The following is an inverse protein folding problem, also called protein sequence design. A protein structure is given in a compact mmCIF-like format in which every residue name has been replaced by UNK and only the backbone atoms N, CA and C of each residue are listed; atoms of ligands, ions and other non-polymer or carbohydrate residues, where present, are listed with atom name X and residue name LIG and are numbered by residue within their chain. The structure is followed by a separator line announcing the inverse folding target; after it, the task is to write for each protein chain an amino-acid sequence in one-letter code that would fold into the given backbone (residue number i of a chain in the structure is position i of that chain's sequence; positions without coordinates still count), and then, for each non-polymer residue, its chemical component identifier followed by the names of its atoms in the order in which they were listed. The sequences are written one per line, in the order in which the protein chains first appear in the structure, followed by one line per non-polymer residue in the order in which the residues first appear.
data_IF_804674188523
#
_entry.id   IF_804674188523
#
_cell.length_a   1.000
_cell.length_b   1.000
_cell.length_c   1.000
_cell.angle_alpha   90.00
_cell.angle_beta   90.00
_cell.angle_gamma   90.00
#
_symmetry.space_group_name_H-M   'P 1'
#
loop_
_entity.id
_entity.type
_entity.pdbx_description
1 polymer ?
#
# COMPACT_ATOMS: atom_id res chain seq x y z
N UNK A 1 -10.60 -1.62 24.61
CA UNK A 1 -9.28 -2.56 24.02
C UNK A 1 -8.49 -2.43 23.59
N UNK A 2 -7.22 -2.69 23.34
CA UNK A 2 -6.23 -2.56 22.04
C UNK A 2 -6.51 -2.65 20.71
N UNK A 3 -6.51 -2.17 19.54
CA UNK A 3 -6.53 -2.78 18.66
C UNK A 3 -5.65 -3.86 18.12
N UNK A 4 -6.13 -4.87 17.36
CA UNK A 4 -5.54 -6.22 17.43
C UNK A 4 -4.56 -5.99 16.04
N UNK A 5 -3.61 -6.70 15.91
CA UNK A 5 -2.53 -6.40 14.91
C UNK A 5 -1.94 -7.97 14.43
N UNK A 6 -1.60 -8.35 13.51
CA UNK A 6 -1.06 -9.30 12.99
C UNK A 6 0.03 -9.02 12.36
N UNK A 7 1.28 -9.21 12.21
CA UNK A 7 2.92 -8.96 11.82
C UNK A 7 2.90 -10.60 11.00
N UNK A 8 3.44 -10.33 9.48
CA UNK A 8 3.87 -11.95 9.19
C UNK A 8 4.96 -11.26 8.33
N UNK A 9 5.82 -12.09 9.39
CA UNK A 9 7.74 -11.94 8.25
C UNK A 9 9.11 -13.21 9.04
N UNK A 10 9.32 -13.26 7.85
CA UNK A 10 10.33 -14.76 8.06
C UNK A 10 11.36 -14.91 8.97
N UNK A 11 11.43 -12.87 9.14
CA UNK A 11 12.78 -12.44 10.36
C UNK A 11 12.10 -12.66 11.49
N UNK A 12 12.47 -13.64 12.50
CA UNK A 12 11.98 -13.66 14.15
C UNK A 12 12.67 -12.34 14.68
N UNK A 13 14.09 -11.94 14.30
CA UNK A 13 14.19 -10.68 14.49
C UNK A 13 13.73 -9.29 13.90
N UNK A 14 12.83 -9.21 12.94
CA UNK A 14 11.91 -8.38 12.70
C UNK A 14 10.75 -8.24 13.38
N UNK A 15 10.07 -9.58 13.27
CA UNK A 15 8.80 -9.89 14.49
C UNK A 15 8.97 -8.95 15.79
N UNK A 16 9.79 -9.56 16.43
CA UNK A 16 10.33 -9.36 17.75
C UNK A 16 10.61 -7.57 17.75
N UNK A 17 11.47 -6.92 17.09
CA UNK A 17 11.62 -5.77 17.35
C UNK A 17 10.58 -5.21 17.03
N UNK A 18 9.41 -5.37 15.56
CA UNK A 18 8.11 -4.83 15.95
C UNK A 18 6.98 -4.52 16.86
N UNK A 19 7.44 -6.11 17.47
CA UNK A 19 6.28 -6.68 18.55
C UNK A 19 6.93 -5.48 19.60
N UNK A 20 8.23 -5.50 19.70
CA UNK A 20 8.74 -4.01 21.17
C UNK A 20 7.77 -2.76 20.95
N UNK A 21 8.22 -2.37 20.12
CA UNK A 21 7.77 -1.21 19.83
C UNK A 21 6.29 -1.16 19.72
N UNK A 22 5.68 -1.94 19.42
CA UNK A 22 3.93 -2.06 19.39
C UNK A 22 3.01 -2.19 19.93
N UNK A 23 3.85 -3.31 21.34
CA UNK A 23 2.74 -3.88 22.15
C UNK A 23 2.27 -2.69 23.20
N UNK A 24 2.96 -1.44 23.50
CA UNK A 24 2.91 -1.17 24.23
C UNK A 24 1.08 0.10 23.65
N UNK A 25 0.47 0.19 22.20
CA UNK A 25 -0.32 0.73 22.00
C UNK A 25 -1.03 -0.42 21.40
N UNK A 26 -0.89 -1.79 21.20
CA UNK A 26 -1.83 -2.53 20.26
C UNK A 26 -1.16 -4.25 20.87
N UNK A 27 -2.47 -4.91 20.66
CA UNK A 27 -2.73 -6.15 20.89
C UNK A 27 -1.65 -7.03 19.73
N UNK A 28 -0.37 -7.48 19.79
CA UNK A 28 0.51 -8.15 18.66
C UNK A 28 0.37 -9.64 18.77
N UNK A 29 -0.21 -10.32 17.60
CA UNK A 29 -0.27 -11.59 17.07
C UNK A 29 1.12 -11.64 15.95
N UNK A 30 2.29 -12.57 16.00
CA UNK A 30 3.45 -12.52 15.16
C UNK A 30 3.33 -14.44 14.65
N UNK A 31 3.74 -14.31 13.49
CA UNK A 31 3.27 -15.39 12.74
C UNK A 31 5.19 -15.24 11.64
N UNK A 32 5.63 -16.33 11.56
CA UNK A 32 7.13 -16.67 10.79
C UNK A 32 6.60 -17.53 9.61
N UNK A 33 5.59 -17.81 9.33
CA UNK A 33 5.04 -18.59 8.21
C UNK A 33 3.34 -18.25 7.87
N UNK A 34 2.83 -19.11 6.31
CA UNK A 34 1.63 -18.49 6.26
C UNK A 34 0.82 -19.33 6.89
N UNK A 35 1.27 -20.76 7.66
CA UNK A 35 0.59 -21.69 8.15
C UNK A 35 -0.44 -20.83 9.44
N UNK A 36 0.96 -20.33 10.45
CA UNK A 36 0.39 -19.91 11.76
C UNK A 36 0.19 -18.22 11.33
N UNK A 37 0.18 -17.75 9.84
CA UNK A 37 -0.70 -16.22 9.88
C UNK A 37 -2.19 -16.88 10.06
N UNK A 38 -2.76 -17.62 8.90
CA UNK A 38 -3.65 -18.19 8.75
C UNK A 38 -4.12 -18.58 10.38
N UNK A 39 -3.97 -19.39 11.03
CA UNK A 39 -4.28 -19.37 12.30
C UNK A 39 -4.68 -18.45 13.63
N UNK A 40 -3.63 -17.17 13.11
CA UNK A 40 -3.53 -16.54 14.27
C UNK A 40 -4.85 -15.19 13.76
N UNK A 41 -4.89 -14.98 12.29
CA UNK A 41 -5.81 -14.14 11.82
C UNK A 41 -7.32 -14.77 11.89
N UNK A 42 -7.42 -16.33 11.73
CA UNK A 42 -8.78 -16.74 12.03
C UNK A 42 -9.32 -16.49 13.53
N UNK A 43 -8.30 -16.94 13.91
CA UNK A 43 -8.36 -17.11 15.79
C UNK A 43 -8.58 -15.28 16.61
N UNK A 44 -7.92 -15.06 16.08
CA UNK A 44 -7.81 -13.76 16.50
C UNK A 44 -8.76 -12.39 15.35
N UNK A 45 -9.24 -12.24 14.50
CA UNK A 45 -9.64 -11.45 13.82
C UNK A 45 -8.47 -10.15 13.75
N UNK A 46 -7.80 -10.28 13.01
CA UNK A 46 -6.87 -8.26 14.05
C UNK A 46 -7.80 -7.45 12.49
N UNK A 47 -8.02 -6.08 12.97
CA UNK A 47 -8.00 -4.92 12.32
C UNK A 47 -7.11 -4.82 11.38
N UNK A 48 -5.96 -4.86 11.62
CA UNK A 48 -4.76 -4.78 10.65
C UNK A 48 -3.82 -5.77 10.36
N UNK A 49 -3.41 -5.95 9.31
CA UNK A 49 -1.85 -7.34 9.11
C UNK A 49 -0.76 -6.41 8.23
N UNK A 50 0.05 -6.43 8.94
CA UNK A 50 1.24 -6.14 8.44
C UNK A 50 2.06 -7.15 8.19
N UNK A 51 2.21 -7.24 6.08
CA UNK A 51 2.64 -8.73 6.06
C UNK A 51 4.13 -8.57 4.85
N UNK A 52 4.94 -9.45 4.94
CA UNK A 52 5.90 -9.36 4.08
C UNK A 52 5.86 -10.66 3.13
N UNK A 53 6.05 -9.88 1.74
CA UNK A 53 5.84 -10.68 0.47
C UNK A 53 6.59 -11.82 0.13
N UNK A 54 7.86 -11.69 0.83
CA UNK A 54 9.07 -12.89 0.69
C UNK A 54 9.23 -13.41 2.21
N UNK A 55 7.82 -14.63 2.23
CA UNK A 55 8.05 -15.55 3.70
C UNK A 55 8.61 -16.96 3.36
N UNK A 56 9.53 -17.04 2.44
CA UNK A 56 10.40 -17.94 1.89
C UNK A 56 11.50 -17.75 1.45
N UNK A 57 12.77 -17.10 2.29
CA UNK A 57 14.25 -16.43 1.64
C UNK A 57 15.02 -17.97 0.56
N UNK A 58 14.39 -19.00 1.33
CA UNK A 58 15.29 -20.37 -0.13
C UNK A 58 14.44 -19.82 -1.37
N UNK A 59 13.28 -19.46 -1.39
CA UNK A 59 12.80 -19.15 -3.19
C UNK A 59 12.09 -18.03 -3.24
N UNK A 60 13.26 -17.08 -3.12
CA UNK A 60 13.15 -15.61 -4.07
C UNK A 60 11.24 -15.28 -4.46
N UNK A 61 11.14 -16.81 -5.35
CA UNK A 61 10.24 -16.36 -6.32
C UNK A 61 9.17 -16.95 -5.59
N UNK A 62 8.81 -17.19 -4.62
CA UNK A 62 7.60 -17.76 -3.86
C UNK A 62 7.39 -16.46 -3.68
N UNK A 63 6.45 -15.96 -4.06
CA UNK A 63 5.21 -14.99 -3.55
C UNK A 63 4.22 -15.46 -1.85
N UNK A 64 4.24 -16.50 -0.90
CA UNK A 64 3.43 -16.63 -0.31
C UNK A 64 2.64 -15.93 -0.16
N UNK A 65 3.58 -14.44 0.74
CA UNK A 65 2.96 -12.88 1.04
C UNK A 65 2.00 -12.50 -0.11
N UNK A 66 1.89 -12.69 -1.22
CA UNK A 66 0.35 -12.55 -1.90
C UNK A 66 -0.45 -13.14 -1.75
N UNK A 67 -0.41 -14.64 -1.78
CA UNK A 67 -1.28 -15.29 -1.34
C UNK A 67 -1.81 -15.25 -0.11
N UNK A 68 -1.09 -15.21 0.62
CA UNK A 68 -1.48 -14.70 2.08
C UNK A 68 -2.67 -13.71 1.69
N UNK A 69 -1.78 -12.50 1.36
CA UNK A 69 -2.76 -11.13 1.43
C UNK A 69 -3.89 -11.24 0.52
N UNK A 70 -4.44 -12.37 -0.20
CA UNK A 70 -5.58 -12.22 -0.86
C UNK A 70 -6.42 -13.42 -0.28
N UNK A 71 -6.30 -14.53 0.34
CA UNK A 71 -6.76 -15.46 1.91
C UNK A 71 -7.25 -14.25 2.50
N UNK A 72 -6.25 -13.67 3.08
CA UNK A 72 -7.29 -12.44 4.00
C UNK A 72 -7.91 -11.23 3.50
N UNK A 73 -8.25 -11.37 2.39
CA UNK A 73 -9.09 -10.52 1.91
C UNK A 73 -10.23 -11.23 1.74
N UNK A 74 -9.79 -12.16 0.96
CA UNK A 74 -11.53 -12.90 0.59
C UNK A 74 -11.93 -13.66 2.01
N UNK A 75 -11.41 -13.43 3.52
CA UNK A 75 -12.19 -14.21 4.42
C UNK A 75 -12.79 -12.73 4.90
N UNK A 76 -11.90 -11.76 5.10
CA UNK A 76 -12.56 -10.66 5.85
C UNK A 76 -12.11 -9.27 4.92
N UNK A 77 -12.84 -8.65 4.04
CA UNK A 77 -12.84 -7.41 2.76
C UNK A 77 -12.82 -6.37 3.98
N UNK A 78 -13.08 -5.99 4.94
CA UNK A 78 -12.70 -4.98 6.13
C UNK A 78 -11.30 -5.22 6.65
N UNK A 79 -10.60 -6.45 6.78
CA UNK A 79 -8.86 -6.43 7.18
C UNK A 79 -8.21 -4.71 6.06
N UNK A 80 -7.62 -3.92 7.07
CA UNK A 80 -6.53 -3.43 6.52
C UNK A 80 -5.30 -3.93 6.22
N UNK A 81 -5.01 -4.15 5.36
CA UNK A 81 -3.38 -4.94 5.20
C UNK A 81 -2.34 -3.72 4.26
N UNK A 82 -0.89 -4.09 4.97
CA UNK A 82 0.21 -3.08 5.35
C UNK A 82 0.76 -4.30 4.82
N UNK A 83 1.55 -3.86 3.54
CA UNK A 83 2.54 -4.36 2.94
C UNK A 83 4.03 -4.02 3.16
N UNK A 84 5.02 -4.87 3.40
CA UNK A 84 6.07 -4.16 4.20
C UNK A 84 7.19 -5.35 3.75
N UNK A 85 8.37 -5.01 2.67
CA UNK A 85 9.06 -6.41 2.01
C UNK A 85 9.92 -5.40 1.31
N UNK A 86 11.02 -6.26 1.24
CA UNK A 86 12.65 -5.95 1.16
C UNK A 86 12.54 -6.20 -0.82
N UNK A 87 11.24 -6.97 -1.44
CA UNK A 87 11.43 -6.76 -2.94
C UNK A 87 10.84 -5.70 -3.46
N UNK A 88 12.15 -4.66 -3.99
CA UNK A 88 11.58 -3.53 -4.63
C UNK A 88 10.64 -3.60 -6.22
N UNK A 89 10.39 -4.92 -6.34
CA UNK A 89 9.79 -5.49 -7.82
C UNK A 89 8.18 -4.61 -7.59
N UNK A 90 8.48 -3.65 -8.73
CA UNK A 90 7.51 -2.88 -9.15
C UNK A 90 6.16 -3.78 -9.49
N UNK A 91 6.37 -4.84 -10.06
CA UNK A 91 5.28 -5.65 -10.37
C UNK A 91 4.77 -6.62 -9.35
N UNK A 92 5.08 -6.45 -8.45
CA UNK A 92 4.58 -7.33 -7.02
C UNK A 92 3.91 -6.36 -6.18
N UNK A 93 4.68 -5.14 -6.30
CA UNK A 93 3.82 -3.81 -5.73
C UNK A 93 2.41 -3.54 -6.08
N UNK A 94 2.37 -3.73 -7.68
CA UNK A 94 1.12 -3.15 -8.53
C UNK A 94 0.15 -4.32 -7.96
N UNK A 95 0.74 -5.61 -8.58
CA UNK A 95 -0.18 -7.10 -8.11
C UNK A 95 -0.67 -6.69 -6.39
N UNK A 96 -0.13 -6.64 -5.55
CA UNK A 96 -0.50 -5.96 -3.79
C UNK A 96 -1.65 -5.12 -3.93
N UNK A 97 -1.46 -4.03 -5.00
CA UNK A 97 -2.37 -2.81 -5.01
C UNK A 97 -3.36 -3.46 -5.40
N UNK A 98 -3.34 -3.60 -7.11
CA UNK A 98 -4.63 -4.72 -7.38
C UNK A 98 -5.27 -5.59 -6.49
N UNK A 99 -4.93 -6.12 -5.83
CA UNK A 99 -5.65 -7.34 -4.31
C UNK A 99 -6.66 -6.34 -3.45
N UNK A 100 -5.85 -4.92 -3.50
CA UNK A 100 -6.54 -4.18 -2.43
C UNK A 100 -5.82 -3.85 -1.13
N UNK A 101 -4.69 -4.01 -1.31
CA UNK A 101 -4.40 -3.31 0.07
C UNK A 101 -4.00 -2.03 0.50
N UNK A 102 -3.88 -2.15 1.77
CA UNK A 102 -4.52 -0.67 2.02
C UNK A 102 -3.04 0.60 2.18
N UNK A 103 -1.73 -0.09 2.37
CA UNK A 103 -0.62 0.20 2.11
C UNK A 103 0.69 -0.51 1.51
N UNK A 104 1.55 -0.09 0.82
CA UNK A 104 3.05 -0.73 0.50
C UNK A 104 4.10 0.16 0.66
N UNK A 105 5.08 -0.63 1.59
CA UNK A 105 6.09 0.11 1.82
C UNK A 105 8.06 -1.14 1.90
N UNK A 106 8.47 -0.46 1.19
CA UNK A 106 9.97 -1.38 1.35
C UNK A 106 10.70 -0.85 1.75
N UNK A 107 11.31 -2.15 2.61
CA UNK A 107 12.27 -2.33 3.81
C UNK A 107 13.29 -1.80 3.43
N UNK A 108 14.21 -0.67 4.28
CA UNK A 108 13.97 -0.86 5.45
C UNK A 108 12.91 0.14 5.91
N UNK A 109 12.02 0.07 6.85
CA UNK A 109 10.83 1.00 7.26
C UNK A 109 11.38 1.32 8.61
N UNK A 110 10.74 2.68 8.93
CA UNK A 110 11.32 3.07 10.02
C UNK A 110 10.14 3.33 10.89
N UNK A 111 10.17 2.83 11.97
CA UNK A 111 8.89 2.36 12.89
C UNK A 111 8.08 3.59 13.34
N UNK A 112 8.45 4.39 13.08
CA UNK A 112 7.66 5.78 13.28
C UNK A 112 6.66 5.87 11.96
N UNK A 113 7.15 5.43 10.88
CA UNK A 113 6.40 5.39 9.71
C UNK A 113 5.26 4.62 9.45
N UNK A 114 5.89 3.24 10.09
CA UNK A 114 5.05 2.30 10.54
C UNK A 114 3.93 2.27 10.99
N UNK A 115 4.35 2.83 12.50
CA UNK A 115 3.14 3.46 13.69
C UNK A 115 2.06 4.17 12.90
N UNK A 116 2.40 5.30 11.92
CA UNK A 116 1.91 6.19 11.33
C UNK A 116 0.94 5.47 10.47
N UNK A 117 1.24 4.61 10.02
CA UNK A 117 0.30 4.03 8.70
C UNK A 117 -0.32 2.58 9.53
N UNK A 118 0.04 2.16 10.42
CA UNK A 118 -1.28 1.38 10.93
C UNK A 118 -2.28 2.50 11.91
N UNK A 119 -1.77 3.45 12.58
CA UNK A 119 -2.84 4.34 12.97
C UNK A 119 -3.87 4.57 12.11
N UNK A 120 -3.69 5.22 10.89
CA UNK A 120 -4.20 5.24 9.38
C UNK A 120 -5.08 3.71 9.38
N UNK A 121 -4.91 2.75 8.96
CA UNK A 121 -5.32 1.63 9.11
C UNK A 121 -6.15 1.56 9.78
N UNK A 122 -6.01 1.47 10.96
CA UNK A 122 -6.57 1.17 11.95
C UNK A 122 -8.18 2.19 12.28
N UNK A 123 -8.05 3.37 11.45
CA UNK A 123 -9.27 4.53 11.77
C UNK A 123 -10.28 4.15 10.48
N UNK A 124 -9.30 3.66 8.95
CA UNK A 124 -10.46 3.32 8.21
C UNK A 124 -11.26 1.87 8.19
N UNK A 125 -10.88 1.16 9.23
CA UNK A 125 -11.32 -0.17 9.35
C UNK A 125 -11.83 0.42 10.69
N UNK A 126 -12.05 0.90 11.42
CA UNK A 126 -13.24 1.89 12.41
C UNK A 126 -14.58 2.70 11.56
N UNK A 127 -14.06 3.57 10.49
CA UNK A 127 -14.96 3.88 9.51
C UNK A 127 -16.00 2.81 9.06
N UNK A 128 -15.55 1.98 8.27
CA UNK A 128 -16.00 0.93 7.66
C UNK A 128 -16.83 0.03 8.48
N UNK A 129 -16.21 -0.38 9.47
CA UNK A 129 -17.25 -1.13 10.46
C UNK A 129 -18.24 -0.10 11.05
N UNK A 130 -18.31 1.28 11.20
CA UNK A 130 -19.55 2.36 12.00
C UNK A 130 -20.58 2.38 10.15
N UNK A 131 -19.82 2.32 9.49
CA UNK A 131 -21.24 2.28 8.26
C UNK A 131 -21.54 1.35 8.09
N UNK A 132 -21.05 0.55 8.05
CA UNK A 132 -22.38 -1.11 8.24
C UNK A 132 -22.65 -1.27 9.13
N UNK A 133 -22.66 -0.59 10.33
CA UNK A 133 -23.91 -0.73 11.52
C UNK A 133 -24.58 0.15 11.18
N UNK A 134 -24.40 1.38 10.68
CA UNK A 134 -25.84 2.38 10.68
C UNK A 134 -27.01 1.99 9.66
N UNK A 135 -28.89 2.19 10.21
CA UNK A 135 -29.46 1.58 9.73
C UNK A 135 -29.81 1.90 8.48
N UNK A 136 -29.20 3.86 8.15
CA UNK A 136 -29.27 4.44 7.07
C UNK A 136 -28.75 4.30 5.83
N UNK A 137 -27.51 3.56 5.98
CA UNK A 137 -26.65 2.48 5.26
C UNK A 137 -26.97 1.45 4.63
N UNK A 138 -27.97 0.77 5.30
CA UNK A 138 -28.76 -0.30 4.53
C UNK A 138 -29.61 -0.31 3.96
N UNK A 139 -30.41 0.42 3.82
CA UNK A 139 -31.30 1.21 3.44
C UNK A 139 -30.91 1.88 1.75
N UNK A 140 -29.87 2.23 1.87
CA UNK A 140 -29.27 3.40 0.36
C UNK A 140 -28.30 2.79 -0.58
N UNK A 141 -27.68 1.71 -0.45
CA UNK A 141 -26.89 1.04 -1.60
C UNK A 141 -26.94 -0.06 -1.98
N UNK A 142 -27.76 -0.23 -2.99
CA UNK A 142 -28.07 -1.39 -4.02
C UNK A 142 -26.61 -2.19 -3.99
N UNK A 143 -26.39 -2.99 -4.10
CA UNK A 143 -25.57 -4.20 -4.63
C UNK A 143 -24.24 -3.86 -5.30
N UNK A 144 -24.36 -2.84 -6.11
CA UNK A 144 -23.33 -2.77 -7.12
C UNK A 144 -22.64 -1.72 -6.83
N UNK A 145 -22.42 -1.07 -5.87
CA UNK A 145 -21.79 0.77 -5.53
C UNK A 145 -21.02 0.43 -4.66
N UNK A 146 -20.98 -1.10 -3.71
CA UNK A 146 -19.98 -0.87 -2.50
C UNK A 146 -18.69 -1.92 -3.35
N UNK A 147 -18.32 -1.83 -4.94
CA UNK A 147 -17.30 -2.03 -5.18
C UNK A 147 -16.35 -0.87 -5.00
N UNK A 148 -16.84 0.07 -4.83
CA UNK A 148 -15.84 1.92 -4.95
C UNK A 148 -14.92 1.90 -3.86
N UNK A 149 -13.70 1.24 -4.28
CA UNK A 149 -12.59 1.73 -3.61
C UNK A 149 -13.12 2.78 -2.43
N UNK A 150 -12.80 3.18 -1.57
CA UNK A 150 -12.57 4.32 -0.76
C UNK A 150 -11.40 5.44 -2.00
N UNK A 151 -11.89 5.76 -2.86
CA UNK A 151 -11.32 6.85 -3.48
C UNK A 151 -11.36 8.16 -2.23
N UNK A 152 -10.03 8.52 -1.37
CA UNK A 152 -9.81 9.71 -0.93
C UNK A 152 -10.29 11.12 -1.76
N UNK A 153 -11.51 11.40 -1.62
CA UNK A 153 -11.64 12.80 -1.73
C UNK A 153 -10.44 13.87 -2.00
N UNK A 154 -10.21 14.09 -2.68
CA UNK A 154 -9.11 15.74 -2.29
C UNK A 154 -10.05 16.28 -2.69
N UNK A 155 -10.65 16.79 -1.63
CA UNK A 155 -11.51 18.60 -1.26
C UNK A 155 -10.66 19.12 -0.96
N UNK A 156 -9.81 19.80 -1.46
CA UNK A 156 -8.66 20.71 -1.68
C UNK A 156 -8.89 22.03 -2.67
N UNK A 157 -9.25 21.95 -3.94
CA UNK A 157 -9.17 22.46 -4.65
C UNK A 157 -10.38 22.72 -5.87
N UNK A 158 -11.86 23.23 -5.11
CA UNK A 158 -13.06 23.09 -5.62
C UNK A 158 -13.35 24.77 -5.63
N UNK A 159 -12.32 25.72 -5.29
CA UNK A 159 -12.91 26.77 -4.84
C UNK A 159 -12.61 28.47 -5.47
N UNK A 160 -11.93 27.64 -6.23
CA UNK A 160 -10.83 29.07 -7.68
C UNK A 160 -10.96 28.82 -8.96
N UNK A 161 -11.98 27.92 -9.75
CA UNK A 161 -12.16 28.14 -11.70
C UNK A 161 -13.51 28.43 -11.63
N UNK A 162 -14.43 29.43 -10.63
CA UNK A 162 -15.20 30.14 -11.67
C UNK A 162 -14.68 31.48 -12.28
N UNK A 163 -13.97 31.29 -12.70
CA UNK A 163 -13.36 32.86 -13.57
C UNK A 163 -12.71 32.19 -15.25
N UNK A 164 -13.07 31.50 -15.43
CA UNK A 164 -12.69 31.22 -17.07
C UNK A 164 -14.11 30.72 -17.69
N UNK A 165 -14.69 31.79 -18.69
CA UNK A 165 -15.64 31.74 -19.49
C UNK A 165 -15.50 30.84 -20.44
N UNK A 166 -15.55 29.51 -20.60
CA UNK A 166 -15.25 28.26 -21.39
C UNK A 166 -16.02 27.29 -21.18
N UNK A 167 -16.80 26.27 -21.07
CA UNK A 167 -16.43 24.81 -21.35
C UNK A 167 -15.89 23.86 -20.62
N UNK A 168 -14.80 24.28 -19.83
CA UNK A 168 -14.15 23.63 -19.34
C UNK A 168 -14.21 22.24 -19.06
N UNK A 169 -14.49 21.20 -19.64
CA UNK A 169 -14.93 20.14 -18.40
C UNK A 169 -13.60 19.64 -17.58
N UNK A 170 -14.59 20.43 -16.32
CA UNK A 170 -13.36 20.26 -14.82
C UNK A 170 -12.56 18.89 -14.77
N UNK A 171 -13.40 17.18 -14.99
CA UNK A 171 -13.11 16.51 -14.93
C UNK A 171 -12.27 16.04 -16.01
N UNK A 172 -11.81 16.33 -17.15
CA UNK A 172 -10.91 16.55 -18.13
C UNK A 172 -9.84 17.06 -17.87
N UNK A 173 -9.57 18.45 -16.88
CA UNK A 173 -8.51 19.24 -16.27
C UNK A 173 -7.90 18.64 -14.90
N UNK A 174 -8.83 18.08 -14.07
CA UNK A 174 -8.42 17.34 -13.27
C UNK A 174 -7.39 15.84 -13.29
N UNK A 175 -8.35 15.12 -14.78
CA UNK A 175 -7.30 14.10 -15.34
C UNK A 175 -5.96 14.76 -15.58
N UNK A 176 -5.65 15.62 -16.42
CA UNK A 176 -4.76 16.34 -17.00
C UNK A 176 -3.68 17.21 -16.38
N UNK A 177 -4.08 17.36 -15.04
CA UNK A 177 -3.64 17.79 -13.87
C UNK A 177 -2.85 16.91 -13.26
N UNK A 178 -3.35 15.75 -13.00
CA UNK A 178 -2.95 14.42 -12.00
C UNK A 178 -1.64 13.66 -12.76
N UNK A 179 -2.42 13.52 -14.41
CA UNK A 179 -1.25 13.04 -15.34
C UNK A 179 0.35 13.73 -15.20
N UNK A 180 -0.15 14.94 -15.46
CA UNK A 180 1.39 15.77 -15.58
C UNK A 180 2.10 15.96 -14.13
N UNK A 181 1.39 16.03 -13.33
CA UNK A 181 1.87 15.73 -11.87
C UNK A 181 2.71 14.29 -11.81
N UNK A 182 2.25 13.12 -11.76
CA UNK A 182 2.76 11.97 -11.51
C UNK A 182 3.73 11.90 -12.50
N UNK A 183 4.31 11.72 -14.05
CA UNK A 183 4.81 12.24 -14.92
C UNK A 183 6.10 12.80 -14.70
N UNK A 184 5.76 14.35 -14.07
CA UNK A 184 7.03 15.04 -13.63
C UNK A 184 7.37 14.71 -12.28
N UNK A 185 6.69 13.88 -10.84
CA UNK A 185 7.41 13.38 -10.02
C UNK A 185 8.52 12.18 -10.22
N UNK A 186 7.44 11.33 -10.97
CA UNK A 186 8.13 10.47 -11.61
C UNK A 186 9.56 10.19 -12.74
N UNK A 187 9.52 11.63 -13.05
CA UNK A 187 10.90 11.76 -14.49
C UNK A 187 11.81 12.59 -13.10
N UNK A 188 11.40 13.42 -11.95
CA UNK A 188 12.36 13.90 -11.56
C UNK A 188 12.82 12.30 -10.52
N UNK A 189 12.18 11.74 -9.98
CA UNK A 189 12.99 10.60 -9.13
C UNK A 189 13.28 9.44 -10.17
N UNK A 190 13.84 9.62 -11.31
CA UNK A 190 14.19 8.65 -11.82
C UNK A 190 13.13 7.63 -11.87
N UNK A 191 12.09 7.18 -11.96
CA UNK A 191 11.12 6.53 -11.89
C UNK A 191 10.95 5.80 -10.69
N UNK A 192 11.49 6.33 -9.79
CA UNK A 192 11.65 5.44 -8.76
C UNK A 192 10.52 5.77 -7.67
N UNK A 193 8.72 4.99 -7.97
CA UNK A 193 7.81 5.10 -7.36
C UNK A 193 7.62 5.58 -5.95
N UNK A 194 8.33 5.07 -4.89
CA UNK A 194 8.54 5.43 -4.05
C UNK A 194 9.35 7.11 -2.88
N UNK A 195 9.96 7.16 -4.21
CA UNK A 195 10.28 8.90 -3.83
C UNK A 195 9.12 10.13 -4.16
N UNK A 196 8.92 9.33 -5.85
CA UNK A 196 7.59 10.45 -6.77
C UNK A 196 6.45 10.34 -5.42
N UNK A 197 5.62 8.97 -4.58
CA UNK A 197 5.24 9.16 -3.79
C UNK A 197 5.36 10.21 -2.51
N UNK A 198 6.51 9.97 -2.43
CA UNK A 198 6.86 10.88 -1.25
C UNK A 198 6.74 12.54 -1.67
N UNK A 199 7.20 12.89 -2.40
CA UNK A 199 7.01 14.08 -3.14
C UNK A 199 5.78 14.75 -3.25
N UNK A 200 5.03 13.81 -4.08
CA UNK A 200 3.42 14.03 -4.00
C UNK A 200 2.76 14.45 -2.94
N UNK A 201 3.60 13.71 -1.75
CA UNK A 201 2.76 13.56 -0.24
C UNK A 201 1.27 13.05 -0.38
N UNK A 202 1.56 11.55 -1.23
CA UNK A 202 0.37 10.57 -1.81
C UNK A 202 1.12 9.15 -0.47
N UNK A 203 0.23 8.25 -0.57
CA UNK A 203 0.55 7.00 -0.53
C UNK A 203 1.59 6.14 -1.70
N UNK A 204 2.05 5.06 -2.04
CA UNK A 204 2.75 4.64 -2.43
C UNK A 204 1.39 3.48 -3.50
N UNK A 205 0.63 3.30 -2.67
CA UNK A 205 -0.88 2.31 -3.19
C UNK A 205 -1.97 3.57 -4.57
N UNK A 206 -1.46 4.82 -3.71
CA UNK A 206 -2.65 5.81 -4.58
C UNK A 206 -1.95 6.10 -5.95
N UNK A 207 -0.41 6.25 -5.62
CA UNK A 207 0.10 6.84 -7.16
C UNK A 207 0.52 5.45 -8.09
N UNK A 208 0.66 4.35 -7.73
CA UNK A 208 0.68 3.22 -8.23
C UNK A 208 -1.05 3.15 -9.00
N UNK A 209 -2.50 3.27 -8.21
CA UNK A 209 -3.93 3.53 -8.68
C UNK A 209 -3.67 4.73 -9.79
N UNK A 210 -2.92 5.94 -9.57
CA UNK A 210 -2.92 6.74 -10.98
C UNK A 210 -1.87 6.26 -12.23
N UNK A 211 -0.64 5.44 -11.90
CA UNK A 211 -0.03 5.71 -12.81
C UNK A 211 -1.06 3.97 -13.50
N UNK A 212 -1.78 3.59 -13.08
CA UNK A 212 -2.61 2.49 -13.79
C UNK A 212 -3.47 3.12 -14.82
N UNK A 213 -4.44 4.18 -13.82
CA UNK A 213 -5.26 4.51 -14.29
C UNK A 213 -4.81 5.78 -15.36
N UNK A 214 -3.96 6.38 -15.40
CA UNK A 214 -3.18 6.96 -16.23
C UNK A 214 -2.65 6.30 -17.54
N UNK A 215 -2.22 4.92 -17.58
CA UNK A 215 -1.53 4.12 -18.22
C UNK A 215 -0.27 4.69 -18.41
N UNK A 216 0.52 5.03 -17.23
CA UNK A 216 1.64 5.60 -16.85
C UNK A 216 2.97 4.64 -17.13
N UNK A 217 3.98 4.69 -18.28
CA UNK A 217 5.11 3.19 -18.77
C UNK A 217 6.07 3.99 -17.05
N UNK A 218 6.24 3.82 -16.06
CA UNK A 218 7.03 3.40 -15.27
C UNK A 218 8.71 3.23 -15.75
N UNK A 219 9.04 2.64 -16.70
CA UNK A 219 10.09 1.98 -17.40
C UNK A 219 11.18 3.33 -18.35
N UNK A 220 10.05 4.15 -18.73
CA UNK A 220 10.67 5.06 -19.91
C UNK A 220 11.11 6.21 -18.52
N UNK A 221 10.85 6.42 -17.68
CA UNK A 221 11.87 7.22 -16.85
C UNK A 221 12.95 6.56 -15.90
N UNK A 222 12.89 5.40 -15.78
CA UNK A 222 14.17 4.62 -15.40
C UNK A 222 15.49 4.99 -15.74
N UNK A 223 16.04 5.83 -15.88
CA UNK A 223 17.93 6.28 -16.58
C UNK A 223 18.39 4.99 -16.16
N UNK A 224 19.05 4.27 -17.55
CA UNK A 224 20.00 3.55 -17.12
C UNK A 224 21.32 4.20 -16.75
N UNK A 225 21.56 3.60 -15.73
CA UNK A 225 22.72 3.48 -15.17
C UNK A 225 23.39 2.71 -15.82
N UNK A 226 24.47 2.91 -16.86
CA UNK A 226 25.15 1.72 -17.26
C UNK A 226 26.32 1.67 -16.11
N UNK A 227 26.20 0.27 -15.76
CA UNK A 227 27.39 -0.01 -14.53
C UNK A 227 29.05 0.15 -15.01
N UNK A 228 29.42 0.90 -14.39
CA UNK A 228 30.94 1.10 -15.03
C UNK A 228 31.57 -0.53 -15.25
N UNK A 229 32.20 -0.81 -16.11
CA UNK A 229 32.53 -1.74 -16.28
C UNK A 229 33.59 -1.91 -15.43
N UNK A 230 33.90 -2.70 -14.46
CA UNK A 230 34.73 -3.39 -13.42
C UNK A 230 36.42 -3.58 -14.61
N UNK A 231 36.92 -2.83 -14.33
CA UNK A 231 38.64 -3.01 -15.30
C UNK A 231 39.09 -4.23 -14.33
N UNK A 232 38.79 -5.46 -14.55
CA UNK A 232 39.93 -6.33 -13.88
C UNK A 232 41.42 -6.09 -14.72
N UNK A 233 41.85 -5.35 -13.83
CA UNK A 233 43.48 -5.31 -13.19
C UNK A 233 44.32 -6.50 -13.06
N UNK A 234 44.31 -7.16 -13.85
CA UNK A 234 45.36 -8.32 -13.60
C UNK A 234 46.71 -7.71 -14.04
N UNK A 235 47.48 -7.63 -12.83
CA UNK A 235 48.91 -7.43 -12.82
C UNK A 235 50.04 -8.94 -12.66
N UNK A 236 50.96 -9.16 -13.47
CA UNK A 236 51.37 -10.29 -13.35
C UNK A 236 52.29 -10.32 -12.09
#
# INVERSE_FOLDING_TARGET
MKPKILLVDDEEQILAYMRWVLDTDYEIFAANNEMDALNLFTTHQPSVAVVDLCLNRANLLDLGGLRLVKEFLEKDPAIRIIVVTGNDDDANALQAVRLGVHDYYAKPIRLADLKVMIQRAIEVHRIHHRLKESPEFARGLSRNQIQAKPSVQFNAFDQDIDSFGGQINLKLAKKTVEFELVKKALAKNNGIVSRAAKELGISRVNLYELIEKHKIEVQQFKTHRLRPARHKTWEV
#
